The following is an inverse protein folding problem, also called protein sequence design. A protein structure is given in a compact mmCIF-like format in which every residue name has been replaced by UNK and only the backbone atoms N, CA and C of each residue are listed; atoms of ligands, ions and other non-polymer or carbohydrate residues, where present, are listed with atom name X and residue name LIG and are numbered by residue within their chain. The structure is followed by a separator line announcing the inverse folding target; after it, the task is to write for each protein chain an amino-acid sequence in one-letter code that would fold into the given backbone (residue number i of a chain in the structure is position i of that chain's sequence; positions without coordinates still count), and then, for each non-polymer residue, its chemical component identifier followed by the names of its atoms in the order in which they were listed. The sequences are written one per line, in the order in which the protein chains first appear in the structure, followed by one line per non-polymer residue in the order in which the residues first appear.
data_IF_471450402794
#
_entry.id   IF_471450402794
#
_cell.length_a   1.000
_cell.length_b   1.000
_cell.length_c   1.000
_cell.angle_alpha   90.00
_cell.angle_beta   90.00
_cell.angle_gamma   90.00
#
_symmetry.space_group_name_H-M   'P 1'
#
loop_
_entity.id
_entity.type
_entity.pdbx_description
1 polymer ?
#
# COMPACT_ATOMS: atom_id res chain seq x y z
N UNK A 1 6.48 21.53 -6.59
CA UNK A 1 5.15 20.92 -7.31
C UNK A 1 6.09 19.89 -8.25
N UNK A 2 5.42 18.68 -7.93
CA UNK A 2 6.07 17.32 -8.63
C UNK A 2 5.46 17.31 -10.02
N UNK A 3 6.45 17.08 -11.39
CA UNK A 3 5.39 17.05 -12.42
C UNK A 3 5.05 15.69 -13.02
N UNK A 4 3.82 15.76 -13.43
CA UNK A 4 3.55 14.45 -13.56
C UNK A 4 3.63 14.09 -15.05
N UNK A 5 4.62 12.77 -14.81
CA UNK A 5 5.06 11.69 -15.81
C UNK A 5 3.70 10.39 -15.59
N UNK A 6 3.15 10.19 -17.03
CA UNK A 6 2.53 9.50 -16.96
C UNK A 6 2.52 8.45 -17.21
N UNK A 7 4.34 7.97 -17.86
CA UNK A 7 4.67 6.80 -18.22
C UNK A 7 5.03 6.25 -17.01
N UNK A 8 5.57 6.64 -16.26
CA UNK A 8 6.37 6.89 -15.23
C UNK A 8 5.75 6.06 -13.68
N UNK A 9 4.37 6.61 -14.17
CA UNK A 9 3.11 6.19 -13.09
C UNK A 9 2.77 4.38 -13.57
N UNK A 10 2.43 4.65 -14.69
CA UNK A 10 2.13 3.32 -15.65
C UNK A 10 2.91 2.35 -15.33
N UNK A 11 4.54 2.38 -15.63
CA UNK A 11 5.46 1.37 -15.10
C UNK A 11 5.12 1.35 -13.75
N UNK A 12 5.38 1.86 -12.72
CA UNK A 12 5.17 1.88 -11.59
C UNK A 12 4.21 0.93 -10.97
N UNK A 13 2.68 1.18 -11.70
CA UNK A 13 1.76 0.06 -11.32
C UNK A 13 2.41 -1.08 -11.53
N UNK A 14 2.80 -1.28 -13.22
CA UNK A 14 3.29 -2.13 -13.91
C UNK A 14 4.00 -3.19 -13.02
N UNK A 15 5.34 -2.66 -12.17
CA UNK A 15 5.83 -3.10 -11.41
C UNK A 15 5.47 -3.77 -10.11
N UNK A 16 4.76 -3.20 -9.40
CA UNK A 16 3.94 -3.91 -8.33
C UNK A 16 2.60 -5.05 -8.80
N UNK A 17 2.27 -4.90 -9.77
CA UNK A 17 1.49 -5.88 -10.31
C UNK A 17 2.39 -7.02 -10.52
N UNK A 18 3.34 -7.03 -11.36
CA UNK A 18 4.19 -8.38 -11.44
C UNK A 18 4.72 -8.54 -10.14
N UNK A 19 5.05 -7.81 -9.29
CA UNK A 19 5.26 -8.35 -7.77
C UNK A 19 3.96 -9.43 -7.02
N UNK A 20 3.19 -8.71 -7.42
CA UNK A 20 2.24 -9.41 -6.66
C UNK A 20 1.79 -10.26 -7.19
N UNK A 21 1.80 -10.50 -9.06
CA UNK A 21 1.25 -11.87 -9.78
C UNK A 21 2.79 -12.71 -9.24
N UNK A 22 3.42 -12.62 -9.06
CA UNK A 22 4.74 -13.55 -8.54
C UNK A 22 4.65 -14.31 -7.74
N UNK A 23 4.32 -13.19 -6.28
CA UNK A 23 3.79 -13.64 -5.12
C UNK A 23 2.64 -15.02 -5.10
N UNK A 24 1.47 -14.60 -5.60
CA UNK A 24 0.44 -14.81 -5.84
C UNK A 24 0.81 -16.45 -5.68
N UNK A 25 1.44 -16.86 -7.18
CA UNK A 25 2.22 -17.98 -7.86
C UNK A 25 3.31 -18.78 -6.73
N UNK A 26 4.00 -18.07 -6.69
CA UNK A 26 4.84 -19.03 -5.34
C UNK A 26 4.03 -18.84 -3.90
N UNK A 27 3.25 -18.19 -3.65
CA UNK A 27 2.01 -18.75 -2.30
C UNK A 27 1.10 -20.01 -2.56
N UNK A 28 1.17 -20.18 -3.69
CA UNK A 28 0.12 -21.13 -4.08
C UNK A 28 1.06 -22.68 -4.55
N UNK A 29 2.08 -22.25 -4.33
CA UNK A 29 3.02 -23.34 -5.06
C UNK A 29 2.96 -24.69 -4.27
N UNK A 30 3.47 -26.03 -4.22
CA UNK A 30 3.21 -26.76 -3.06
C UNK A 30 2.37 -26.86 -2.13
N UNK A 31 1.56 -25.92 -1.89
CA UNK A 31 0.17 -26.30 -1.03
C UNK A 31 -1.01 -26.76 -1.62
N UNK A 32 -1.21 -27.80 -0.51
CA UNK A 32 -2.04 -28.91 -0.61
C UNK A 32 -3.03 -29.39 0.81
N UNK A 33 -4.37 -29.00 0.86
CA UNK A 33 -4.79 -28.07 0.44
C UNK A 33 -4.54 -26.80 0.27
N UNK A 34 -4.84 -26.17 -1.16
CA UNK A 34 -5.04 -24.78 -1.06
C UNK A 34 -4.95 -23.59 -0.01
N UNK A 35 -5.56 -23.74 1.37
CA UNK A 35 -5.57 -23.27 2.64
C UNK A 35 -4.83 -23.37 3.54
N UNK A 36 -3.90 -24.18 3.28
CA UNK A 36 -3.19 -24.68 3.96
C UNK A 36 -1.73 -23.59 4.39
N UNK A 37 -2.24 -22.65 4.85
CA UNK A 37 -0.94 -21.40 5.58
C UNK A 37 0.32 -21.59 5.91
N UNK A 38 0.16 -23.05 7.10
CA UNK A 38 1.60 -23.54 7.18
C UNK A 38 2.33 -24.26 6.41
N UNK A 39 1.70 -24.69 5.33
CA UNK A 39 2.88 -25.19 4.33
C UNK A 39 3.33 -24.56 3.23
N UNK A 40 4.16 -24.73 2.20
CA UNK A 40 5.08 -23.88 1.07
C UNK A 40 6.29 -22.54 1.53
N UNK A 41 6.11 -22.74 0.61
CA UNK A 41 7.64 -21.60 0.78
C UNK A 41 7.03 -19.70 1.49
N UNK A 42 6.22 -19.53 1.64
CA UNK A 42 6.21 -18.40 2.10
C UNK A 42 4.44 -18.83 3.31
N UNK A 43 5.37 -18.98 4.25
CA UNK A 43 3.96 -19.27 5.64
C UNK A 43 3.06 -18.33 6.04
N UNK A 44 1.79 -18.50 6.67
CA UNK A 44 1.12 -17.70 7.39
C UNK A 44 0.04 -17.17 5.84
N UNK A 45 -0.71 -16.07 6.22
CA UNK A 45 -1.70 -15.53 5.58
C UNK A 45 -1.21 -14.79 4.61
N UNK A 46 -1.45 -14.73 3.44
CA UNK A 46 -1.04 -13.49 2.32
C UNK A 46 -2.23 -12.55 2.12
N UNK A 47 -1.81 -11.41 1.79
CA UNK A 47 -2.98 -10.11 1.49
C UNK A 47 -2.06 -9.49 -0.07
N UNK A 48 -2.56 -9.28 -0.79
CA UNK A 48 -1.93 -8.48 -2.21
C UNK A 48 -2.68 -7.97 -2.46
N UNK A 49 -1.87 -7.28 -3.22
CA UNK A 49 -2.57 -5.51 -3.30
C UNK A 49 -3.14 -5.01 -5.02
N UNK A 50 -2.81 -6.11 -5.52
CA UNK A 50 -3.67 -5.92 -6.91
C UNK A 50 -4.94 -5.36 -7.18
N UNK A 51 -5.17 -4.55 -7.96
CA UNK A 51 -6.30 -3.32 -8.23
C UNK A 51 -5.99 -2.73 -7.60
N UNK A 52 -4.90 -1.76 -6.51
CA UNK A 52 -4.60 -0.41 -5.62
C UNK A 52 -3.83 0.05 -6.12
N UNK A 53 -2.83 -0.30 -6.64
CA UNK A 53 -1.40 0.23 -7.29
C UNK A 53 -2.20 1.92 -7.18
N UNK A 54 -2.95 2.23 -8.15
CA UNK A 54 -3.32 3.97 -8.41
C UNK A 54 -2.99 4.88 -7.17
N UNK A 55 -3.40 3.96 -5.70
CA UNK A 55 -3.49 4.78 -4.23
C UNK A 55 -2.17 5.01 -4.08
N UNK A 56 -0.92 3.65 -4.38
CA UNK A 56 0.18 3.91 -3.77
C UNK A 56 1.04 5.13 -4.66
N UNK A 57 1.11 4.25 -6.35
CA UNK A 57 1.61 5.02 -7.13
C UNK A 57 1.63 6.69 -6.98
N UNK A 58 0.45 7.07 -7.13
CA UNK A 58 -0.15 8.92 -7.34
C UNK A 58 0.45 9.52 -5.97
N UNK A 59 0.15 8.52 -4.61
CA UNK A 59 0.46 9.24 -3.40
C UNK A 59 2.31 9.20 -3.07
N UNK A 60 2.60 8.29 -3.52
CA UNK A 60 4.10 8.08 -3.53
C UNK A 60 4.73 8.91 -4.16
N UNK A 61 4.62 9.59 -5.72
CA UNK A 61 4.72 10.52 -6.40
C UNK A 61 5.55 11.49 -5.75
N UNK A 62 4.81 11.92 -5.15
CA UNK A 62 5.29 13.30 -4.46
C UNK A 62 6.14 13.22 -2.92
N UNK A 63 6.23 11.94 -2.41
CA UNK A 63 7.27 11.93 -1.67
C UNK A 63 8.86 12.34 -2.01
N UNK A 64 9.54 12.48 -0.96
CA UNK A 64 10.96 12.29 -0.63
C UNK A 64 11.77 11.51 -0.16
N UNK A 65 12.63 11.39 -0.19
CA UNK A 65 13.91 10.23 0.65
C UNK A 65 13.63 11.16 2.13
N UNK A 66 13.28 10.51 2.97
CA UNK A 66 13.17 11.06 4.52
C UNK A 66 11.01 11.32 5.30
N UNK A 67 10.75 11.18 4.09
CA UNK A 67 8.94 10.98 4.94
C UNK A 67 8.76 9.63 5.04
N UNK A 68 8.04 9.60 5.66
CA UNK A 68 7.72 8.63 6.41
C UNK A 68 6.08 7.84 5.88
N UNK A 69 6.30 7.04 5.69
CA UNK A 69 5.20 5.67 5.16
C UNK A 69 4.80 4.51 6.36
N UNK A 70 3.24 5.36 7.18
CA UNK A 70 2.79 3.90 7.57
C UNK A 70 1.93 2.94 6.91
N UNK A 71 1.86 2.01 6.72
CA UNK A 71 0.77 1.07 5.66
C UNK A 71 0.33 0.15 6.63
N UNK A 72 -0.80 -0.45 6.32
CA UNK A 72 -1.46 -1.63 6.41
C UNK A 72 -1.06 -2.88 6.51
N UNK A 73 -1.80 -4.14 6.82
CA UNK A 73 -1.78 -5.50 6.31
C UNK A 73 -1.68 -5.81 5.27
N UNK A 74 -2.04 -5.43 3.75
CA UNK A 74 -1.63 -4.87 2.27
C UNK A 74 -0.61 -4.06 1.81
N UNK A 75 0.49 -4.23 2.35
CA UNK A 75 1.72 -3.24 2.40
C UNK A 75 2.47 -3.00 0.90
N UNK A 76 2.73 -4.09 -0.16
CA UNK A 76 3.42 -4.42 -0.76
C UNK A 76 3.61 -3.04 -2.07
N UNK A 77 2.44 -2.52 -2.39
CA UNK A 77 2.17 -1.28 -3.64
C UNK A 77 2.74 -0.05 -2.86
N UNK A 78 2.54 0.15 -1.31
CA UNK A 78 3.22 1.14 -0.86
C UNK A 78 4.30 1.15 -0.47
N UNK A 79 5.18 -0.21 -0.52
CA UNK A 79 6.34 -0.21 0.16
C UNK A 79 7.66 -0.02 -1.21
N UNK A 80 6.50 -0.73 -2.51
CA UNK A 80 7.72 -0.52 -3.67
C UNK A 80 7.52 1.05 -4.43
N UNK A 81 6.35 1.31 -4.50
CA UNK A 81 6.13 2.63 -4.82
C UNK A 81 7.02 4.06 -3.74
N UNK A 82 7.53 3.36 -2.46
CA UNK A 82 8.29 4.71 -1.41
C UNK A 82 9.74 4.20 -1.88
N UNK A 83 10.04 3.33 -2.42
CA UNK A 83 11.07 2.97 -2.73
C UNK A 83 12.05 2.14 -1.34
N UNK A 84 10.89 0.82 -1.11
CA UNK A 84 11.93 -0.39 -0.24
C UNK A 84 12.32 -1.06 -1.22
N UNK A 85 13.55 -1.79 -0.76
CA UNK A 85 14.16 -2.72 -1.92
C UNK A 85 13.33 -3.77 -1.81
N UNK A 86 13.42 -4.52 -3.16
CA UNK A 86 12.33 -5.44 -3.69
C UNK A 86 12.72 -6.69 -3.43
N UNK A 87 14.43 -7.32 -3.21
CA UNK A 87 14.59 -8.18 -3.42
C UNK A 87 15.00 -8.46 -1.34
N UNK A 88 15.49 -7.60 -0.51
CA UNK A 88 14.55 -7.32 0.98
C UNK A 88 13.94 -7.74 1.49
N UNK A 89 12.21 -7.36 0.24
CA UNK A 89 10.89 -7.32 0.65
C UNK A 89 10.93 -8.73 0.51
N UNK A 90 11.17 -8.81 -0.43
CA UNK A 90 10.62 -10.76 -0.66
C UNK A 90 11.38 -11.38 -0.04
N UNK A 91 12.67 -11.18 0.38
CA UNK A 91 13.23 -12.05 1.36
C UNK A 91 12.45 -12.23 2.62
N UNK A 92 12.03 -10.76 2.98
CA UNK A 92 11.63 -10.96 4.19
C UNK A 92 9.86 -11.89 3.84
N UNK A 93 9.45 -11.91 3.27
CA UNK A 93 8.31 -12.85 2.91
C UNK A 93 8.19 -14.00 2.84
N UNK A 94 9.68 -14.63 2.73
CA UNK A 94 10.33 -15.54 2.43
C UNK A 94 10.87 -16.35 4.04
N UNK A 95 11.21 -15.80 4.18
CA UNK A 95 11.19 -15.65 5.89
C UNK A 95 12.57 -15.73 5.77
N UNK A 96 13.81 -14.65 5.07
CA UNK A 96 14.89 -14.87 5.24
C UNK A 96 15.62 -14.15 5.57
N UNK A 97 17.29 -14.21 6.29
CA UNK A 97 17.51 -13.53 7.42
C UNK A 97 18.04 -11.67 6.46
N UNK A 98 18.52 -11.90 5.02
CA UNK A 98 18.20 -10.96 4.37
C UNK A 98 17.34 -10.14 4.43
N UNK A 99 16.32 -10.21 4.33
CA UNK A 99 15.18 -9.58 4.69
C UNK A 99 14.89 -8.36 5.54
N UNK A 100 14.03 -7.63 5.25
CA UNK A 100 14.03 -6.31 6.22
C UNK A 100 13.71 -6.35 7.65
N UNK A 101 13.30 -7.64 8.62
CA UNK A 101 12.98 -8.12 9.31
C UNK A 101 13.44 -9.20 9.76
N UNK A 102 14.93 -9.42 8.89
CA UNK A 102 15.55 -10.94 9.49
C UNK A 102 14.52 -12.08 9.20
N UNK A 103 13.44 -11.82 8.32
CA UNK A 103 12.55 -12.89 8.43
C UNK A 103 11.92 -13.21 9.10
N UNK A 104 11.48 -12.45 10.46
CA UNK A 104 10.71 -12.31 11.72
C UNK A 104 9.19 -11.66 11.56
N UNK A 105 9.31 -10.48 10.83
CA UNK A 105 8.06 -10.03 10.07
C UNK A 105 7.08 -10.56 9.02
N UNK A 106 7.20 -11.06 8.20
CA UNK A 106 6.62 -11.92 7.18
C UNK A 106 6.39 -10.17 6.67
N UNK A 107 5.04 -10.50 5.66
CA UNK A 107 4.76 -9.82 4.51
C UNK A 107 3.81 -8.36 5.21
N UNK A 108 3.01 -8.88 6.99
CA UNK A 108 2.44 -7.87 7.33
C UNK A 108 3.11 -6.66 8.63
N UNK A 109 4.16 -6.82 8.56
CA UNK A 109 4.76 -6.86 9.19
C UNK A 109 6.42 -5.98 8.81
N UNK A 110 6.74 -5.07 7.77
CA UNK A 110 7.18 -4.52 7.26
C UNK A 110 8.01 -4.04 7.93
N UNK A 111 9.21 -3.46 8.32
CA UNK A 111 9.77 -2.25 8.27
C UNK A 111 11.15 -2.45 7.81
N UNK A 112 11.12 -1.11 7.28
CA UNK A 112 12.36 -0.48 6.65
C UNK A 112 12.61 1.31 7.37
N UNK A 113 13.76 0.85 8.08
CA UNK A 113 14.39 2.27 8.95
C UNK A 113 15.11 3.01 8.01
N UNK A 114 15.55 2.91 6.87
CA UNK A 114 16.36 3.60 5.77
C UNK A 114 15.14 5.20 5.08
N UNK A 115 14.15 3.84 4.61
CA UNK A 115 12.63 4.63 3.83
C UNK A 115 11.85 5.15 4.61
N UNK A 116 12.02 4.64 6.15
CA UNK A 116 10.73 5.36 7.12
C UNK A 116 9.61 4.41 7.14
N UNK A 117 9.89 3.41 6.22
CA UNK A 117 8.32 2.57 6.01
C UNK A 117 7.84 1.31 6.79
N UNK A 118 7.07 1.17 7.48
CA UNK A 118 6.42 0.21 8.33
C UNK A 118 4.78 0.08 8.05
N UNK A 119 4.58 -1.15 8.12
CA UNK A 119 2.91 -1.84 8.00
C UNK A 119 2.79 -2.81 9.14
N UNK A 120 1.35 -2.52 9.50
CA UNK A 120 0.96 -3.57 10.60
C UNK A 120 -0.44 -4.36 10.69
N UNK A 121 -0.47 -5.68 10.50
CA UNK A 121 -1.45 -6.19 10.66
C UNK A 121 -2.88 -5.91 11.85
N UNK A 122 -2.29 -5.20 12.59
CA UNK A 122 -3.39 -3.84 13.43
C UNK A 122 -3.85 -3.27 13.01
N UNK A 123 -5.45 -3.34 13.08
CA UNK A 123 -6.30 -2.35 12.46
C UNK A 123 -6.31 -0.81 13.00
N UNK A 124 -5.95 0.12 12.19
CA UNK A 124 -6.07 1.49 12.16
C UNK A 124 -4.59 1.81 13.11
N UNK A 125 -3.72 0.96 13.21
CA UNK A 125 -2.72 1.25 14.39
C UNK A 125 -1.30 1.59 13.37
N UNK A 126 -1.23 2.24 12.19
CA UNK A 126 -0.34 3.04 11.85
C UNK A 126 -0.76 4.48 11.69
N UNK A 127 -2.32 5.09 11.94
CA UNK A 127 -2.34 6.37 12.20
C UNK A 127 -1.61 7.27 12.98
N UNK A 128 -1.92 6.26 14.90
CA UNK A 128 -1.00 7.25 15.60
C UNK A 128 0.28 7.21 15.37
N UNK A 129 0.97 6.27 14.94
CA UNK A 129 2.30 5.96 14.59
C UNK A 129 2.88 7.24 13.44
N UNK A 130 2.13 7.35 12.22
CA UNK A 130 2.38 8.17 11.50
C UNK A 130 1.73 9.93 12.13
N UNK A 131 1.28 10.11 13.11
CA UNK A 131 1.16 11.35 14.11
C UNK A 131 2.45 10.95 14.98
N UNK A 132 2.80 9.98 14.96
CA UNK A 132 4.59 10.47 15.78
C UNK A 132 5.59 11.24 14.83
N UNK A 133 5.87 10.39 14.04
CA UNK A 133 6.84 10.54 12.96
C UNK A 133 6.42 12.28 12.57
N UNK A 134 4.93 12.51 12.05
CA UNK A 134 5.12 14.02 11.85
C UNK A 134 5.33 14.91 12.84
N UNK A 135 4.80 14.50 14.27
CA UNK A 135 5.28 15.47 15.32
C UNK A 135 7.00 15.69 15.67
N UNK A 136 7.52 14.42 15.80
CA UNK A 136 9.39 14.79 15.37
C UNK A 136 9.34 15.43 14.41
N UNK A 137 8.87 15.70 13.39
CA UNK A 137 9.33 16.23 11.92
C UNK A 137 9.06 17.80 11.99
N UNK A 138 8.11 17.96 12.94
CA UNK A 138 7.40 19.39 13.37
C UNK A 138 8.70 19.63 14.33
N UNK A 139 8.59 18.78 14.83
CA UNK A 139 9.78 19.46 16.39
C UNK A 139 10.93 19.63 16.06
N UNK A 140 11.87 19.15 14.97
CA UNK A 140 13.08 19.46 14.09
C UNK A 140 12.89 20.14 13.28
N UNK A 141 11.57 21.11 12.96
CA UNK A 141 12.07 22.13 12.14
C UNK A 141 12.10 21.60 10.31
N UNK A 142 11.99 20.01 9.90
CA UNK A 142 12.34 19.77 8.81
C UNK A 142 10.98 19.54 8.15
N UNK A 143 10.81 19.48 6.88
CA UNK A 143 10.12 19.58 5.60
C UNK A 143 9.29 18.38 5.18
N UNK A 144 9.66 17.59 6.10
CA UNK A 144 9.23 16.20 6.15
C UNK A 144 7.73 15.56 6.52
N UNK A 145 7.38 14.82 5.32
CA UNK A 145 5.89 14.52 5.74
C UNK A 145 5.73 13.49 6.28
N UNK A 146 4.91 13.10 6.67
CA UNK A 146 3.82 11.44 7.33
C UNK A 146 3.06 11.24 6.54
N UNK A 147 2.92 10.10 6.03
CA UNK A 147 1.47 9.07 5.43
C UNK A 147 0.93 8.29 6.11
N UNK A 148 -0.37 8.09 6.65
CA UNK A 148 -1.12 6.65 7.18
C UNK A 148 -2.01 6.57 6.12
N UNK A 149 -2.02 5.06 6.03
CA UNK A 149 -2.64 4.65 5.03
C UNK A 149 -3.74 3.26 5.80
N UNK A 150 -4.68 3.60 5.54
CA UNK A 150 -5.54 2.65 6.02
C UNK A 150 -7.43 1.79 5.16
N UNK A 151 -7.86 1.31 5.36
CA UNK A 151 -9.23 0.48 4.47
C UNK A 151 -10.21 1.75 5.33
N UNK A 152 -11.16 1.17 4.32
CA UNK A 152 -12.68 1.68 4.76
C UNK A 152 -13.20 1.25 5.86
N UNK A 153 -13.11 -0.11 6.04
CA UNK A 153 -13.86 -0.32 7.17
C UNK A 153 -12.74 -0.41 8.38
N UNK A 154 -11.33 -0.07 8.57
CA UNK A 154 -10.76 0.26 9.99
C UNK A 154 -10.77 1.89 9.68
N UNK A 155 -11.53 2.66 8.67
CA UNK A 155 -11.70 4.01 9.64
C UNK A 155 -12.74 4.54 10.35
N UNK A 156 -13.85 3.26 11.08
CA UNK A 156 -14.23 2.95 12.09
C UNK A 156 -13.89 2.65 13.31
N UNK A 157 -12.08 2.55 13.70
CA UNK A 157 -12.19 2.46 15.02
C UNK A 157 -11.68 3.64 15.66
N UNK A 158 -11.50 3.60 16.77
CA UNK A 158 -11.32 4.73 17.27
C UNK A 158 -10.26 5.54 17.33
N UNK A 159 -8.58 4.51 17.12
CA UNK A 159 -7.24 5.44 16.49
C UNK A 159 -7.61 6.16 15.45
N UNK A 160 -8.59 5.33 14.12
CA UNK A 160 -8.53 6.71 13.01
C UNK A 160 -9.02 7.83 13.84
N UNK A 161 -10.07 7.98 14.19
CA UNK A 161 -10.49 9.40 15.40
C UNK A 161 -9.84 9.96 15.98
N UNK A 162 -9.35 9.46 17.09
CA UNK A 162 -8.12 10.00 17.77
C UNK A 162 -7.12 10.81 17.09
N UNK A 163 -6.76 9.94 15.80
CA UNK A 163 -5.29 10.57 15.19
C UNK A 163 -5.36 11.74 14.40
N UNK A 164 -6.88 11.24 14.12
CA UNK A 164 -6.96 13.18 12.81
C UNK A 164 -7.10 14.36 14.07
N UNK A 165 -8.02 13.81 15.39
CA UNK A 165 -8.29 15.07 16.23
C UNK A 165 -6.80 15.37 16.67
N UNK A 166 -5.83 14.90 17.07
CA UNK A 166 -4.67 14.82 17.42
C UNK A 166 -4.13 15.92 16.45
N UNK A 167 -3.99 15.77 14.88
CA UNK A 167 -2.92 16.02 14.51
C UNK A 167 -3.64 17.32 13.96
N UNK A 168 -5.21 17.46 13.55
CA UNK A 168 -5.78 18.67 13.57
C UNK A 168 -5.07 19.49 14.73
N UNK A 169 -5.42 19.24 15.88
CA UNK A 169 -5.37 20.23 16.84
C UNK A 169 -3.67 20.41 16.76
N UNK A 170 -3.01 19.77 16.90
CA UNK A 170 -1.54 19.97 16.39
C UNK A 170 -0.91 20.65 15.07
N UNK A 171 -1.34 20.57 14.31
CA UNK A 171 -1.46 21.12 12.90
C UNK A 171 -0.05 19.77 12.20
N UNK A 172 -0.44 18.96 12.60
CA UNK A 172 0.70 17.92 12.14
C UNK A 172 1.02 17.83 10.57
N UNK A 173 2.40 17.60 10.01
CA UNK A 173 2.22 17.47 8.28
C UNK A 173 2.44 15.80 7.88
N UNK A 174 0.94 15.70 8.49
CA UNK A 174 0.39 14.09 8.13
C UNK A 174 -0.54 13.88 6.87
N UNK A 175 -0.85 13.30 5.99
CA UNK A 175 -1.39 13.10 5.07
C UNK A 175 -2.51 11.28 5.63
N UNK A 176 -3.68 11.61 5.64
CA UNK A 176 -3.95 10.37 5.59
C UNK A 176 -4.63 10.03 4.68
N UNK A 177 -4.18 8.31 4.44
CA UNK A 177 -4.92 7.97 3.36
C UNK A 177 -5.63 6.74 3.60
N UNK A 178 -7.00 6.61 2.90
CA UNK A 178 -8.43 5.63 3.30
C UNK A 178 -7.89 4.78 1.47
N UNK A 179 -8.07 3.09 1.08
CA UNK A 179 -8.13 3.08 0.62
C UNK A 179 -9.43 2.49 0.31
N UNK A 180 -10.74 2.68 -0.20
CA UNK A 180 -11.55 2.26 0.03
C UNK A 180 -12.01 0.93 -1.47
N UNK A 181 -12.29 -0.02 -0.88
CA UNK A 181 -12.51 -1.75 -2.16
C UNK A 181 -13.97 -2.02 -1.49
N UNK A 182 -14.54 -0.89 -0.88
CA UNK A 182 -15.70 -1.42 -1.01
C UNK A 182 -16.11 -2.85 0.34
N UNK A 183 -15.33 -3.52 1.05
CA UNK A 183 -15.08 -4.49 1.55
C UNK A 183 -13.42 -4.56 3.18
N UNK A 184 -14.00 -4.55 4.15
CA UNK A 184 -13.87 -4.50 5.26
C UNK A 184 -13.84 -6.72 5.56
N UNK A 185 -13.04 -6.76 4.94
CA UNK A 185 -12.74 -8.44 4.78
C UNK A 185 -14.33 -9.25 4.22
N UNK A 186 -14.97 -9.99 4.54
CA UNK A 186 -16.29 -9.87 4.31
C UNK A 186 -17.53 -9.01 4.31
N UNK A 187 -17.58 -7.93 5.46
CA UNK A 187 -17.97 -7.10 5.53
C UNK A 187 -18.55 -5.77 4.24
N UNK A 188 -19.89 -5.67 3.81
CA UNK A 188 -19.41 -4.59 2.58
C UNK A 188 -19.43 -3.73 3.28
N UNK A 189 -18.98 -2.26 2.84
CA UNK A 189 -18.76 -0.83 3.04
C UNK A 189 -20.44 -0.33 4.05
N UNK A 190 -21.65 -0.47 3.17
CA UNK A 190 -22.99 -0.27 3.38
C UNK A 190 -23.32 -0.23 4.84
N UNK A 191 -22.40 -2.11 5.04
CA UNK A 191 -23.24 -1.94 6.40
C UNK A 191 -21.89 -1.88 7.55
N UNK A 192 -20.84 -1.34 7.24
CA UNK A 192 -20.06 -0.32 8.62
C UNK A 192 -20.09 0.67 8.29
N UNK A 193 -20.27 1.77 7.40
CA UNK A 193 -20.15 3.14 7.80
C UNK A 193 -21.79 3.63 6.97
N UNK A 194 -22.62 4.40 7.67
CA UNK A 194 -23.40 5.27 7.20
C UNK A 194 -22.89 6.73 6.42
N UNK A 195 -22.03 7.32 6.04
CA UNK A 195 -21.39 8.11 5.15
C UNK A 195 -21.49 7.24 4.14
N UNK A 196 -21.45 8.10 3.04
CA UNK A 196 -21.07 8.01 1.66
C UNK A 196 -19.75 7.85 1.09
N UNK A 197 -19.24 8.81 1.96
CA UNK A 197 -17.87 9.03 1.82
C UNK A 197 -17.53 8.85 3.02
N UNK A 198 -16.18 8.57 3.33
CA UNK A 198 -15.05 8.22 4.72
C UNK A 198 -14.13 9.71 4.42
N UNK A 199 -14.15 10.88 3.55
CA UNK A 199 -13.39 11.65 3.33
C UNK A 199 -14.16 13.30 3.76
N UNK A 200 -15.48 12.85 3.91
CA UNK A 200 -16.69 13.92 4.55
C UNK A 200 -16.32 14.13 5.94
N UNK A 201 -15.98 12.69 6.40
CA UNK A 201 -15.06 12.93 8.00
C UNK A 201 -14.35 14.21 8.41
N UNK A 202 -13.23 14.39 7.49
CA UNK A 202 -12.04 15.34 7.56
C UNK A 202 -13.33 16.99 8.42
N UNK A 203 -14.21 17.20 7.59
CA UNK A 203 -14.63 18.41 7.60
C UNK A 203 -15.14 18.31 9.41
N UNK A 204 -15.47 17.58 10.33
CA UNK A 204 -15.55 17.66 11.84
C UNK A 204 -14.17 17.43 12.63
N UNK A 205 -12.88 17.50 11.36
CA UNK A 205 -11.89 17.96 12.48
C UNK A 205 -11.34 18.74 11.84
N UNK A 206 -11.68 19.80 10.96
CA UNK A 206 -11.35 21.05 10.67
C UNK A 206 -10.24 21.13 9.66
N UNK A 207 -10.03 19.81 8.80
CA UNK A 207 -9.12 19.27 7.41
C UNK A 207 -10.08 19.38 6.28
N UNK A 208 -8.94 19.41 5.20
CA UNK A 208 -9.39 18.93 4.10
C UNK A 208 -9.93 17.63 3.69
N UNK A 209 -10.63 17.69 3.26
CA UNK A 209 -11.22 15.79 2.88
C UNK A 209 -11.40 16.00 0.84
N UNK A 210 -11.41 14.47 0.53
CA UNK A 210 -11.01 15.03 -0.84
C UNK A 210 -11.20 13.21 -1.25
N UNK A 211 -12.69 12.96 -1.78
CA UNK A 211 -12.41 11.34 -2.18
C UNK A 211 -12.26 11.73 -3.92
N UNK A 212 -11.49 10.65 -4.48
CA UNK A 212 -10.83 10.17 -5.54
C UNK A 212 -11.88 9.22 -6.01
N UNK A 213 -12.32 9.17 -6.94
CA UNK A 213 -13.17 7.73 -7.83
C UNK A 213 -12.55 7.01 -8.81
N UNK A 214 -13.20 5.95 -9.10
CA UNK A 214 -12.79 5.44 -10.55
C UNK A 214 -11.10 5.10 -10.40
N UNK A 215 -10.79 4.78 -9.23
CA UNK A 215 -9.21 4.67 -9.20
C UNK A 215 -8.50 4.58 -10.58
N UNK A 216 -8.40 6.22 -10.57
CA UNK A 216 -7.73 7.07 -11.75
C UNK A 216 -6.33 7.54 -10.79
N UNK A 217 -5.25 6.84 -11.33
CA UNK A 217 -4.12 7.21 -11.33
C UNK A 217 -3.68 9.12 -11.12
N UNK A 218 -4.20 9.53 -11.83
CA UNK A 218 -3.80 10.61 -12.43
C UNK A 218 -4.49 11.49 -11.17
N UNK A 219 -5.63 11.48 -10.92
CA UNK A 219 -6.82 11.95 -10.10
C UNK A 219 -6.34 11.47 -8.70
N UNK A 220 -5.87 10.75 -8.19
CA UNK A 220 -4.91 10.30 -7.34
C UNK A 220 -3.74 11.44 -6.77
N UNK A 221 -2.97 11.00 -7.91
CA UNK A 221 -1.24 12.53 -7.87
C UNK A 221 -1.53 13.60 -7.65
N UNK A 222 -3.05 14.27 -8.58
CA UNK A 222 -3.18 15.66 -8.14
C UNK A 222 -4.10 15.51 -6.91
N UNK A 223 -4.58 15.09 -5.84
CA UNK A 223 -5.23 14.86 -4.52
C UNK A 223 -4.30 14.90 -3.89
N UNK A 224 -3.18 14.30 -4.18
CA UNK A 224 -1.79 13.66 -3.08
C UNK A 224 -0.84 14.96 -3.01
N UNK A 225 -0.85 15.27 -4.59
CA UNK A 225 0.48 16.56 -4.34
C UNK A 225 -0.22 17.95 -3.44
N UNK A 226 -1.97 18.34 -3.89
CA UNK A 226 -2.50 19.17 -3.02
C UNK A 226 -2.14 18.99 -1.67
N UNK A 227 -2.68 17.22 -1.20
CA UNK A 227 -2.40 17.95 0.41
C UNK A 227 -0.78 17.13 0.92
N UNK A 228 0.24 16.49 0.19
CA UNK A 228 1.56 16.60 0.27
C UNK A 228 2.23 17.98 0.96
N UNK A 229 1.88 19.16 -0.23
CA UNK A 229 2.32 20.46 -0.47
C UNK A 229 1.65 21.20 0.75
N UNK A 230 0.53 21.24 1.34
CA UNK A 230 0.04 21.78 2.37
C UNK A 230 0.53 20.96 3.14
N UNK A 231 1.12 19.96 3.55
CA UNK A 231 1.74 19.25 4.73
C UNK A 231 2.86 19.76 5.45
N UNK A 232 3.60 19.67 4.12
CA UNK A 232 4.87 20.45 4.19
C UNK A 232 5.33 22.23 3.95
N UNK A 233 4.37 23.07 3.73
CA UNK A 233 4.10 24.38 3.76
C UNK A 233 3.76 24.35 5.68
N UNK A 234 3.40 23.36 6.32
CA UNK A 234 2.73 23.67 7.55
C UNK A 234 1.76 24.08 7.67
N UNK A 235 1.03 23.87 6.51
CA UNK A 235 -0.62 24.19 7.05
C UNK A 235 -1.82 23.06 7.56
N UNK A 236 -0.86 22.11 8.04
CA UNK A 236 -1.46 21.26 8.48
C UNK A 236 -1.67 19.75 8.24
N UNK A 237 -2.93 18.99 8.21
CA UNK A 237 -3.00 17.35 7.95
C UNK A 237 -4.15 17.26 6.58
N UNK A 238 -4.55 16.66 6.00
CA UNK A 238 -5.62 16.28 4.83
C UNK A 238 -5.76 14.64 5.40
N UNK A 239 -7.14 14.46 4.99
CA UNK A 239 -7.50 13.27 3.99
C UNK A 239 -8.00 13.35 3.19
N UNK A 240 -7.74 11.92 2.11
CA UNK A 240 -7.40 11.62 0.89
C UNK A 240 -8.41 9.86 0.97
N UNK A 241 -9.16 9.88 0.69
CA UNK A 241 -10.42 8.35 0.11
C UNK A 241 -9.96 8.13 -1.12
N UNK A 242 -9.75 7.48 -1.83
CA UNK A 242 -9.09 6.38 -2.81
C UNK A 242 -9.95 5.59 -3.38
N UNK A 243 -10.97 5.34 -3.96
CA UNK A 243 -12.00 4.40 -4.36
C UNK A 243 -11.30 3.57 -5.14
N UNK A 244 -10.89 2.75 -4.81
CA UNK A 244 -10.18 1.44 -5.41
C UNK A 244 -10.90 0.04 -5.74
N UNK A 245 -10.17 -0.82 -6.23
CA UNK A 245 -10.79 -2.43 -6.77
C UNK A 245 -9.86 -3.53 -5.83
N UNK A 246 -10.32 -3.83 -5.22
CA UNK A 246 -9.47 -5.30 -4.81
C UNK A 246 -10.27 -6.14 -5.41
N UNK A 247 -8.81 -6.56 -6.68
CA UNK A 247 -9.26 -7.62 -7.90
C UNK A 247 -8.99 -9.23 -7.21
N UNK A 248 -8.52 -9.98 -6.23
CA UNK A 248 -8.40 -10.75 -5.36
C UNK A 248 -8.73 -10.59 -4.23
N UNK A 249 -8.92 -11.97 -3.42
CA UNK A 249 -9.70 -12.38 -1.87
C UNK A 249 -8.72 -11.13 -1.11
N UNK A 250 -9.82 -11.11 -0.09
CA UNK A 250 -9.23 -10.59 1.13
C UNK A 250 -8.13 -11.04 1.51
N UNK A 251 -7.34 -12.33 1.20
CA UNK A 251 -6.14 -13.38 1.44
C UNK A 251 -6.40 -14.40 0.73
N UNK A 252 -5.28 -14.62 0.62
CA UNK A 252 -5.07 -16.08 -0.39
C UNK A 252 -5.65 -17.17 -0.04
N UNK A 253 -6.68 -17.55 -0.59
CA UNK A 253 -7.53 -18.64 0.02
C UNK A 253 -9.21 -18.05 0.24
N UNK A 254 -9.34 -17.03 0.27
CA UNK A 254 -10.36 -16.53 0.48
C UNK A 254 -11.41 -16.75 -0.73
N UNK A 255 -12.76 -17.82 -0.67
CA UNK A 255 -13.70 -17.66 -2.05
C UNK A 255 -14.38 -17.22 -2.03
N UNK A 256 -14.33 -15.78 -1.35
CA UNK A 256 -14.69 -14.55 -2.11
C UNK A 256 -16.49 -15.20 -2.41
N UNK A 257 -17.34 -15.71 -1.70
CA UNK A 257 -18.29 -15.99 -2.20
C UNK A 257 -19.60 -14.97 -1.45
N UNK A 258 -18.98 -14.15 -0.67
CA UNK A 258 -19.60 -12.86 -0.29
C UNK A 258 -19.94 -11.53 -1.19
N UNK A 259 -18.89 -11.75 -2.16
CA UNK A 259 -18.95 -10.59 -3.45
C UNK A 259 -20.09 -10.84 -4.15
N UNK A 260 -20.51 -12.26 -4.38
CA UNK A 260 -21.51 -12.61 -5.58
C UNK A 260 -21.22 -11.92 -6.83
N UNK A 261 -21.85 -11.72 -7.60
CA UNK A 261 -22.30 -11.32 -8.86
C UNK A 261 -21.10 -9.99 -8.96
N UNK A 262 -20.76 -9.34 -8.10
CA UNK A 262 -19.18 -8.22 -8.14
C UNK A 262 -18.04 -8.95 -8.82
N UNK A 263 -17.92 -10.25 -8.77
CA UNK A 263 -17.09 -11.08 -9.11
C UNK A 263 -16.86 -10.80 -10.73
N UNK A 264 -17.71 -10.92 -11.43
CA UNK A 264 -18.24 -10.77 -12.77
C UNK A 264 -17.38 -9.59 -13.41
N UNK A 265 -17.48 -8.67 -12.70
CA UNK A 265 -17.15 -7.31 -13.20
C UNK A 265 -15.94 -6.62 -12.18
N UNK A 266 -14.86 -7.34 -12.21
CA UNK A 266 -13.51 -6.98 -11.43
C UNK A 266 -12.90 -6.83 -12.42
N UNK A 267 -12.69 -7.45 -13.64
CA UNK A 267 -11.58 -7.20 -15.21
C UNK A 267 -11.55 -6.30 -15.74
N UNK A 268 -13.08 -5.90 -15.66
CA UNK A 268 -13.45 -4.17 -16.63
C UNK A 268 -13.03 -3.15 -15.58
N UNK A 269 -12.51 -3.51 -14.06
CA UNK A 269 -12.27 -2.27 -13.21
C UNK A 269 -10.26 -2.51 -12.79
N UNK A 270 -10.09 -2.89 -13.37
CA UNK A 270 -8.33 -3.11 -13.68
C UNK A 270 -7.86 -2.02 -14.16
N UNK A 271 -7.29 -1.00 -13.05
CA UNK A 271 -6.56 -0.16 -13.60
C UNK A 271 -5.48 -0.22 -14.38
N UNK A 272 -5.12 -1.22 -14.52
CA UNK A 272 -3.57 -1.08 -15.71
C UNK A 272 -4.49 -0.95 -16.68
N UNK A 273 -5.25 -2.17 -17.10
CA UNK A 273 -5.28 -2.06 -18.99
C UNK A 273 -6.51 -0.82 -19.37
N UNK A 274 -7.02 -0.57 -18.30
CA UNK A 274 -7.92 1.19 -18.47
C UNK A 274 -6.46 1.65 -18.66
N UNK A 275 -5.48 2.27 -17.90
CA UNK A 275 -4.77 3.44 -17.91
C UNK A 275 -3.88 2.95 -19.24
N UNK A 276 -3.10 1.79 -19.38
CA UNK A 276 -2.91 1.38 -20.84
C UNK A 276 -3.45 1.93 -22.33
N UNK A 277 -4.59 1.66 -22.57
CA UNK A 277 -5.58 1.87 -23.02
C UNK A 277 -5.71 3.32 -23.15
N UNK A 278 -6.18 4.28 -22.15
CA UNK A 278 -5.74 5.68 -21.87
C UNK A 278 -4.51 6.25 -23.07
N UNK A 279 -3.38 5.54 -22.57
CA UNK A 279 -1.78 6.04 -22.71
C UNK A 279 -1.60 5.62 -24.71
N UNK A 280 -2.43 4.80 -24.62
CA UNK A 280 -2.32 4.25 -26.10
C UNK A 280 -2.96 5.24 -26.98
N UNK A 281 -4.17 5.51 -26.46
CA UNK A 281 -5.60 6.45 -27.22
C UNK A 281 -4.50 7.65 -27.27
N UNK A 282 -3.64 8.34 -26.37
CA UNK A 282 -2.91 9.66 -26.46
C UNK A 282 -1.73 9.76 -27.16
N UNK A 283 -1.49 8.40 -27.34
CA UNK A 283 -0.19 7.89 -28.31
C UNK A 283 1.18 8.18 -27.51
N UNK A 284 1.25 8.02 -26.11
CA UNK A 284 2.61 8.30 -25.42
C UNK A 284 2.55 6.63 -25.01
N UNK A 285 2.10 5.71 -25.31
CA UNK A 285 2.29 4.04 -25.35
C UNK A 285 2.18 3.46 -26.52
N UNK A 286 2.85 2.30 -27.36
CA UNK A 286 2.09 1.42 -28.14
C UNK A 286 2.13 -0.39 -27.31
N UNK A 287 1.67 -0.83 -27.96
CA UNK A 287 1.13 -1.89 -27.87
C UNK A 287 2.68 -2.97 -27.33
N UNK A 288 3.87 -2.67 -27.98
CA UNK A 288 5.02 -2.99 -27.99
C UNK A 288 5.84 -2.51 -26.42
N UNK A 289 5.78 -1.15 -26.15
CA UNK A 289 5.92 -0.62 -25.25
C UNK A 289 5.40 -1.19 -23.78
N UNK A 290 3.69 -1.59 -24.01
CA UNK A 290 3.40 -2.15 -22.62
C UNK A 290 3.84 -3.36 -22.67
N UNK A 291 4.47 -4.45 -23.77
CA UNK A 291 5.14 -5.66 -23.77
C UNK A 291 6.38 -5.59 -22.85
N UNK A 292 7.17 -4.66 -23.59
CA UNK A 292 8.49 -4.62 -23.18
C UNK A 292 8.39 -3.93 -21.56
N UNK A 293 7.70 -3.04 -21.05
CA UNK A 293 7.30 -2.55 -19.63
C UNK A 293 6.96 -3.88 -18.91
N UNK A 294 6.45 -4.79 -19.52
CA UNK A 294 5.86 -5.88 -18.42
C UNK A 294 7.33 -6.82 -18.50
N UNK A 295 7.97 -6.94 -19.79
CA UNK A 295 8.85 -7.99 -19.55
C UNK A 295 10.17 -7.55 -18.87
N UNK A 296 10.31 -6.15 -18.84
CA UNK A 296 11.54 -5.57 -17.63
C UNK A 296 11.07 -5.82 -16.24
N UNK A 297 9.52 -5.80 -16.10
CA UNK A 297 9.43 -5.53 -14.43
C UNK A 297 9.62 -7.19 -13.99
N UNK A 298 8.97 -7.99 -14.69
CA UNK A 298 9.37 -9.37 -14.64
C UNK A 298 10.82 -9.98 -14.64
N UNK A 299 11.69 -9.52 -15.21
CA UNK A 299 12.67 -9.81 -15.08
C UNK A 299 13.37 -9.11 -13.60
N UNK A 300 13.07 -7.56 -13.06
CA UNK A 300 13.38 -7.35 -12.00
C UNK A 300 12.85 -8.41 -10.70
N UNK A 301 11.27 -9.10 -10.98
CA UNK A 301 10.64 -9.50 -9.77
C UNK A 301 11.47 -10.81 -9.83
N UNK A 302 12.26 -11.57 -11.01
CA UNK A 302 12.32 -12.40 -10.80
C UNK A 302 14.06 -12.56 -10.03
N UNK A 303 14.87 -11.49 -10.81
CA UNK A 303 15.66 -11.36 -9.90
C UNK A 303 15.78 -11.21 -8.19
N UNK A 304 14.57 -10.46 -7.37
CA UNK A 304 14.06 -10.43 -6.54
C UNK A 304 13.97 -12.00 -5.61
N UNK A 305 13.34 -12.38 -6.78
CA UNK A 305 12.93 -14.04 -5.89
C UNK A 305 13.92 -14.75 -5.81
N UNK A 306 15.59 -14.68 -6.72
CA UNK A 306 16.39 -15.62 -6.82
C UNK A 306 17.64 -15.09 -5.56
N UNK A 307 17.21 -14.10 -5.66
CA UNK A 307 17.97 -13.37 -4.25
C UNK A 307 17.72 -13.78 -2.99
N UNK A 308 15.98 -14.07 -2.86
CA UNK A 308 15.51 -14.37 -1.67
C UNK A 308 15.50 -16.10 -1.59
N UNK A 309 15.30 -16.66 -2.56
CA UNK A 309 15.92 -18.18 -2.41
C UNK A 309 16.90 -18.51 -2.46
N UNK A 310 18.27 -17.59 -2.64
CA UNK A 310 19.70 -18.15 -2.21
C UNK A 310 19.81 -17.68 -1.11
N UNK A 311 19.58 -16.49 -0.64
CA UNK A 311 19.51 -16.06 0.93
C UNK A 311 19.25 -17.24 2.07
N UNK A 312 19.91 -17.22 3.33
CA UNK A 312 19.78 -18.05 4.16
C UNK A 312 18.76 -17.97 5.08
N UNK A 313 18.55 -19.23 5.78
CA UNK A 313 17.08 -19.24 6.58
C UNK A 313 17.54 -19.02 7.77
N UNK A 314 16.65 -18.29 8.94
CA UNK A 314 16.89 -18.36 10.12
C UNK A 314 17.21 -19.20 10.80
N UNK A 315 18.00 -19.37 12.03
CA UNK A 315 18.40 -20.35 13.83
C UNK A 315 17.03 -20.34 14.13
N UNK A 316 17.27 -21.09 15.45
CA UNK A 316 16.15 -20.82 16.52
C UNK A 316 17.03 -19.54 17.22
N UNK A 317 17.96 -19.59 17.07
CA UNK A 317 18.86 -18.80 18.04
C UNK A 317 18.48 -17.45 17.58
N UNK A 318 18.71 -16.68 16.25
CA UNK A 318 18.15 -15.74 15.39
C UNK A 318 16.58 -15.08 16.11
N UNK A 319 15.86 -16.39 16.34
CA UNK A 319 14.79 -16.01 17.40
C UNK A 319 14.70 -15.17 18.56
N UNK A 320 15.55 -14.74 19.21
CA UNK A 320 15.83 -14.55 20.48
C UNK A 320 17.23 -13.15 20.43
N UNK A 321 17.54 -12.88 18.84
CA UNK A 321 17.99 -11.61 19.00
C UNK A 321 16.84 -10.34 18.42
N UNK A 322 17.34 -9.26 19.53
CA UNK A 322 16.84 -8.18 18.76
C UNK A 322 15.57 -7.88 19.74
N UNK A 323 14.88 -8.88 20.82
CA UNK A 323 14.10 -8.65 21.70
C UNK A 323 14.13 -7.11 23.10
N UNK A 324 15.49 -7.45 23.45
CA UNK A 324 15.78 -6.42 24.00
C UNK A 324 16.96 -5.65 23.64
N UNK A 325 16.55 -4.37 23.33
CA UNK A 325 18.20 -3.36 23.27
C UNK A 325 19.29 -3.54 24.71
#
# INVERSE_FOLDING_TARGET
MTTLNQLDLYKEMVRIRQFEGRILQEYHADKTPAWDIGAGLIPGEMHLSAGQEPAAVGVCAHLKKGDAITATHRPHHFALAHGVDMKAMLAEIYGRTTGLCQGKGGHMHLFDAENHFSCSGIIAQGYPVACGHALAFKRRGTDQVAVAVTGEGAANQGAFHESLNLAAVWNLPVVFVIEDNDWAISVPRSHSTSNTSNADRAAGYGMPGVRVENNDVEAVFEAAGAAVDRARAGEGPSLIEIHTVRLWGHFEGDAQAYRGAELDTLDVRDPIPIYAAALIDSGILSDDDVASIQAEADAEVEEAVQFALNSPVPTADDALLHVFA
#
